data_IF_877676024927
#
_entry.id   IF_877676024927
#
_cell.length_a   1.000
_cell.length_b   1.000
_cell.length_c   1.000
_cell.angle_alpha   90.00
_cell.angle_beta   90.00
_cell.angle_gamma   90.00
#
_symmetry.space_group_name_H-M   'P 1'
#
loop_
_entity.id
_entity.type
_entity.pdbx_description
1 polymer ?
#
# COMPACT_ATOMS: atom_id res chain seq x y z
N UNK A 1 -4.94 13.03 17.03
CA UNK A 1 -3.99 12.77 17.69
C UNK A 1 -4.02 13.70 18.93
N UNK A 2 -3.51 13.50 19.67
CA UNK A 2 -3.17 14.39 21.36
C UNK A 2 -1.89 13.83 21.36
N UNK A 3 -0.99 14.86 21.41
CA UNK A 3 0.27 14.88 21.50
C UNK A 3 0.70 15.67 23.34
N UNK A 4 1.65 15.15 23.84
CA UNK A 4 1.99 15.14 25.24
C UNK A 4 1.34 14.97 26.23
N UNK A 5 0.92 13.55 26.11
CA UNK A 5 -0.30 13.31 27.07
C UNK A 5 0.77 12.37 28.50
N UNK A 6 2.26 12.72 28.73
CA UNK A 6 2.77 12.58 29.47
C UNK A 6 2.56 14.02 30.41
N UNK A 7 2.12 14.90 30.08
CA UNK A 7 1.81 15.91 30.69
C UNK A 7 0.68 16.15 31.69
N UNK A 8 -0.35 15.19 31.90
CA UNK A 8 -1.58 15.04 32.34
C UNK A 8 -1.51 14.24 33.29
N UNK A 9 -2.13 15.25 34.14
CA UNK A 9 -2.10 14.71 35.82
C UNK A 9 -2.84 13.03 36.30
N UNK A 10 -3.31 12.76 35.22
CA UNK A 10 -4.52 11.73 34.70
C UNK A 10 -4.13 10.95 33.40
N UNK A 11 -4.03 9.67 33.15
CA UNK A 11 -4.21 8.81 32.02
C UNK A 11 -5.63 8.86 31.68
N UNK A 12 -5.11 9.14 29.98
CA UNK A 12 -6.16 10.10 29.24
C UNK A 12 -7.56 8.46 29.27
N UNK A 13 -8.63 8.93 29.89
CA UNK A 13 -9.81 8.19 29.73
C UNK A 13 -10.68 7.85 28.69
N UNK A 14 -10.24 6.70 27.65
CA UNK A 14 -11.14 6.88 26.70
C UNK A 14 -12.19 6.57 26.33
N UNK A 15 -13.12 7.70 26.23
CA UNK A 15 -14.48 7.12 25.66
C UNK A 15 -14.83 7.86 24.26
N UNK A 16 -13.80 7.86 23.43
CA UNK A 16 -14.22 8.31 22.40
C UNK A 16 -13.03 7.61 21.04
N UNK A 17 -13.44 6.31 20.32
CA UNK A 17 -12.81 5.07 19.71
C UNK A 17 -11.95 5.95 18.54
N UNK A 18 -12.30 7.74 18.12
CA UNK A 18 -10.98 8.22 16.89
C UNK A 18 -10.24 9.02 17.46
N UNK A 19 -10.05 9.22 18.53
CA UNK A 19 -8.47 9.70 19.50
C UNK A 19 -7.34 8.95 20.31
N UNK A 20 -6.33 8.86 19.17
CA UNK A 20 -5.12 8.28 19.75
C UNK A 20 -4.18 9.39 20.78
N UNK A 21 -3.78 8.85 22.10
CA UNK A 21 -2.81 9.61 22.69
C UNK A 21 -1.38 9.12 22.24
N UNK A 22 -0.82 10.40 22.40
CA UNK A 22 0.76 10.06 21.73
C UNK A 22 1.72 11.00 23.07
N UNK A 23 2.53 10.47 22.96
CA UNK A 23 3.97 10.94 23.67
C UNK A 23 5.17 11.26 23.21
N UNK A 24 5.65 11.35 22.01
CA UNK A 24 6.68 11.69 21.46
C UNK A 24 8.06 11.41 22.06
N UNK A 25 7.75 12.37 22.78
CA UNK A 25 9.10 12.22 23.78
C UNK A 25 9.74 11.45 24.75
N UNK A 26 8.29 10.61 25.25
CA UNK A 26 8.38 9.20 25.83
C UNK A 26 8.49 7.85 25.02
N UNK A 27 7.79 8.31 23.41
CA UNK A 27 7.73 6.93 22.49
C UNK A 27 6.40 6.14 22.77
N UNK A 28 5.61 6.62 23.33
CA UNK A 28 4.36 6.12 24.22
C UNK A 28 3.16 6.69 22.66
N UNK A 29 2.39 5.44 22.35
CA UNK A 29 1.60 5.50 21.24
C UNK A 29 1.63 5.29 20.33
N UNK A 30 3.20 5.53 19.51
CA UNK A 30 3.58 6.10 18.48
C UNK A 30 3.51 4.75 17.58
N UNK A 31 3.51 3.51 18.09
CA UNK A 31 3.54 2.30 17.20
C UNK A 31 1.77 2.03 16.92
N UNK A 32 1.00 2.55 17.66
CA UNK A 32 -0.26 2.37 17.33
C UNK A 32 -0.84 3.59 16.53
N UNK A 33 0.03 4.53 16.45
CA UNK A 33 -0.39 5.61 15.68
C UNK A 33 0.06 5.13 14.23
N UNK A 34 1.47 4.69 13.99
CA UNK A 34 1.67 4.40 12.81
C UNK A 34 1.10 2.99 11.87
N UNK A 35 0.57 2.10 13.00
CA UNK A 35 -0.86 1.14 12.56
C UNK A 35 -1.84 1.56 12.09
N UNK A 36 -2.68 2.49 12.89
CA UNK A 36 -3.95 3.07 12.22
C UNK A 36 -3.31 4.31 11.01
N UNK A 37 -2.58 4.75 10.49
CA UNK A 37 -2.33 5.83 9.66
C UNK A 37 -2.13 4.68 8.58
N UNK A 38 -1.30 3.71 8.45
CA UNK A 38 -0.99 2.45 7.46
C UNK A 38 -2.83 2.27 7.38
N UNK A 39 -3.53 1.74 8.20
CA UNK A 39 -5.08 1.10 8.00
C UNK A 39 -5.92 1.63 7.56
N UNK A 40 -5.84 3.63 7.78
CA UNK A 40 -6.65 4.53 7.50
C UNK A 40 -6.33 5.19 5.76
N UNK A 41 -5.22 4.98 5.80
CA UNK A 41 -4.85 5.35 4.20
C UNK A 41 -4.99 4.22 3.10
N UNK A 42 -5.27 2.97 3.47
CA UNK A 42 -5.63 2.05 2.93
C UNK A 42 -4.91 1.48 1.82
N UNK A 43 -3.22 1.80 1.46
CA UNK A 43 -2.27 1.29 0.84
C UNK A 43 -2.15 0.01 0.35
N UNK A 44 -1.85 0.00 -1.38
CA UNK A 44 -1.70 -1.40 -1.35
C UNK A 44 0.03 -0.98 -2.24
N UNK A 45 0.84 -2.30 -2.20
CA UNK A 45 1.83 -2.53 -2.53
C UNK A 45 2.08 -3.27 -3.52
N UNK A 46 2.32 -2.81 -4.70
CA UNK A 46 2.13 -3.77 -6.12
C UNK A 46 3.99 -3.39 -6.26
N UNK A 47 4.17 -5.11 -6.79
CA UNK A 47 5.86 -5.49 -6.94
C UNK A 47 5.81 -5.53 -8.44
N UNK A 48 7.30 -5.02 -9.08
CA UNK A 48 7.51 -5.33 -10.67
C UNK A 48 8.28 -6.38 -10.88
N UNK A 49 7.97 -7.29 -11.46
CA UNK A 49 8.83 -8.02 -12.35
C UNK A 49 9.50 -8.45 -13.88
N UNK A 50 10.67 -7.79 -13.94
CA UNK A 50 10.98 -8.12 -14.90
C UNK A 50 10.72 -9.60 -15.32
N UNK A 51 11.15 -9.20 -17.16
CA UNK A 51 10.41 -10.73 -18.06
C UNK A 51 11.25 -11.88 -17.68
N UNK A 52 12.37 -11.42 -17.10
CA UNK A 52 13.21 -12.99 -16.79
C UNK A 52 14.41 -12.68 -15.54
N UNK A 53 13.55 -11.95 -14.63
CA UNK A 53 13.92 -11.81 -13.19
C UNK A 53 13.08 -12.15 -12.23
N UNK A 54 13.38 -12.19 -10.76
CA UNK A 54 12.69 -12.21 -9.73
C UNK A 54 11.68 -11.09 -9.42
N UNK A 55 11.03 -10.89 -9.12
CA UNK A 55 10.25 -9.86 -8.51
C UNK A 55 11.11 -8.83 -7.55
N UNK A 56 11.02 -7.81 -7.75
CA UNK A 56 11.99 -6.96 -7.09
C UNK A 56 10.62 -6.90 -5.50
N UNK A 57 10.90 -6.93 -4.64
CA UNK A 57 10.20 -6.93 -3.29
C UNK A 57 10.95 -5.60 -2.25
N UNK A 58 12.06 -4.97 -2.99
CA UNK A 58 12.64 -4.35 -2.27
C UNK A 58 12.03 -2.79 -2.06
N UNK A 59 11.25 -2.31 -3.67
CA UNK A 59 11.04 -1.44 -4.23
C UNK A 59 9.55 -1.67 -4.40
N UNK A 60 8.60 -1.93 -3.54
CA UNK A 60 7.43 -1.96 -3.91
C UNK A 60 6.94 -0.39 -4.87
N UNK A 61 5.63 -0.41 -5.68
CA UNK A 61 4.75 0.91 -6.28
C UNK A 61 3.50 1.27 -5.40
N UNK A 62 3.80 1.74 -4.34
CA UNK A 62 2.26 2.43 -3.11
C UNK A 62 1.23 2.68 -4.08
N UNK A 63 -0.17 2.44 -3.95
CA UNK A 63 -1.16 3.23 -5.11
C UNK A 63 -2.08 2.78 -3.84
N UNK A 64 -3.42 3.46 -3.83
CA UNK A 64 -4.24 3.62 -2.79
C UNK A 64 -4.93 2.28 -3.26
N UNK A 65 -5.78 1.97 -2.27
CA UNK A 65 -6.98 0.39 -2.34
C UNK A 65 -7.97 0.75 -3.61
N UNK A 66 -8.24 -0.05 -4.22
CA UNK A 66 -8.98 0.39 -6.02
C UNK A 66 -8.59 0.70 -6.96
N UNK A 67 -7.13 0.64 -6.89
CA UNK A 67 -6.26 0.79 -8.03
C UNK A 67 -6.27 0.23 -8.71
N UNK A 68 -6.01 0.01 -10.62
CA UNK A 68 -6.33 -0.66 -11.73
C UNK A 68 -4.48 -1.21 -11.92
N UNK A 69 -4.31 -1.66 -13.04
CA UNK A 69 -3.19 -2.04 -13.69
C UNK A 69 -3.22 -0.59 -14.96
N UNK A 70 -4.05 0.65 -15.22
CA UNK A 70 -3.94 1.27 -15.86
C UNK A 70 -2.79 2.24 -14.78
N UNK A 71 -3.24 2.50 -13.32
CA UNK A 71 -2.54 3.34 -12.55
C UNK A 71 -1.17 3.00 -12.23
N UNK A 72 -0.41 1.93 -12.68
CA UNK A 72 0.31 1.56 -12.19
C UNK A 72 1.31 1.87 -13.69
N UNK A 73 0.86 1.37 -14.59
CA UNK A 73 1.17 1.93 -16.29
C UNK A 73 1.38 3.03 -16.50
N UNK A 74 0.43 4.23 -16.04
CA UNK A 74 0.51 6.11 -15.85
C UNK A 74 2.29 6.04 -14.88
N UNK A 75 2.05 5.62 -13.78
CA UNK A 75 3.09 5.88 -12.96
C UNK A 75 4.55 4.96 -13.71
N UNK A 76 4.88 3.92 -14.39
CA UNK A 76 5.94 3.55 -14.85
C UNK A 76 6.29 4.04 -16.38
N UNK A 77 5.53 4.66 -17.12
CA UNK A 77 5.42 4.91 -18.45
C UNK A 77 4.95 6.57 -18.57
N UNK A 78 6.05 7.30 -18.65
CA UNK A 78 5.32 8.77 -18.56
C UNK A 78 4.88 9.06 -20.18
N UNK A 79 5.25 8.18 -21.04
CA UNK A 79 4.38 8.01 -22.22
C UNK A 79 3.42 6.58 -23.08
N UNK A 80 2.87 7.14 -23.69
CA UNK A 80 1.99 5.79 -23.71
C UNK A 80 2.82 4.63 -24.52
N UNK A 81 2.92 3.68 -24.04
CA UNK A 81 3.97 2.59 -24.31
C UNK A 81 2.71 1.75 -24.89
N UNK A 82 3.02 0.82 -26.26
CA UNK A 82 2.16 -0.18 -26.70
C UNK A 82 2.46 -1.74 -25.51
N UNK A 83 1.88 -2.11 -24.98
CA UNK A 83 2.28 -3.00 -24.08
C UNK A 83 1.76 -4.11 -24.88
N UNK A 84 1.86 -5.41 -25.20
CA UNK A 84 1.72 -6.65 -25.58
C UNK A 84 1.15 -7.32 -25.17
N UNK A 85 1.45 -7.92 -23.60
CA UNK A 85 0.21 -8.10 -22.74
C UNK A 85 0.85 -8.03 -21.19
N UNK A 86 0.39 -8.15 -20.30
CA UNK A 86 -0.14 -7.88 -18.85
C UNK A 86 -0.15 -8.76 -17.98
N UNK A 87 0.97 -9.97 -17.55
CA UNK A 87 1.10 -10.62 -16.82
C UNK A 87 0.92 -10.24 -15.29
N UNK A 88 0.23 -11.00 -14.35
CA UNK A 88 -0.48 -10.51 -12.83
C UNK A 88 -0.21 -12.40 -11.97
N UNK A 89 0.50 -11.94 -10.75
CA UNK A 89 0.80 -13.14 -9.68
C UNK A 89 0.07 -12.34 -8.68
N UNK A 90 -0.37 -13.09 -7.99
CA UNK A 90 -0.78 -12.68 -6.68
C UNK A 90 -2.22 -12.52 -6.13
N UNK A 91 -2.68 -11.98 -5.32
CA UNK A 91 -4.43 -12.44 -4.50
C UNK A 91 -5.14 -11.58 -5.45
N UNK A 92 -5.08 -10.95 -6.39
CA UNK A 92 -5.79 -10.95 -7.45
C UNK A 92 -6.04 -11.20 -8.81
N UNK A 93 -5.12 -12.19 -8.62
CA UNK A 93 -5.17 -13.22 -9.86
C UNK A 93 -5.85 -14.78 -8.96
N UNK A 94 -6.44 -15.18 -10.51
CA UNK A 94 -7.03 -16.16 -10.37
C UNK A 94 -5.96 -17.55 -10.36
N UNK A 95 -5.16 -16.96 -11.11
CA UNK A 95 -3.58 -18.32 -11.40
C UNK A 95 -2.55 -17.27 -11.88
N UNK A 96 -1.47 -18.09 -11.28
CA UNK A 96 -0.32 -17.21 -11.71
C UNK A 96 0.08 -17.47 -13.10
N UNK A 97 0.17 -15.72 -13.20
CA UNK A 97 0.90 -15.53 -14.77
C UNK A 97 -0.44 -14.94 -15.50
N UNK A 98 -2.06 -15.03 -14.80
CA UNK A 98 -2.81 -14.10 -15.68
C UNK A 98 -2.71 -13.56 -16.40
N UNK A 99 -2.91 -13.29 -17.49
CA UNK A 99 -3.32 -12.15 -18.89
C UNK A 99 -4.57 -11.37 -17.66
N UNK A 100 -3.73 -10.05 -17.99
CA UNK A 100 -5.02 -8.94 -17.56
C UNK A 100 -5.19 -7.74 -18.78
N UNK A 101 -6.43 -7.33 -18.04
CA UNK A 101 -6.34 -5.77 -18.96
C UNK A 101 -5.78 -4.58 -18.12
N UNK A 102 -5.92 -3.71 -18.50
CA UNK A 102 -5.88 -1.95 -18.03
C UNK A 102 -6.52 -1.71 -16.96
N UNK A 103 -7.81 -2.24 -16.96
CA UNK A 103 -9.32 -2.53 -15.94
C UNK A 103 -9.57 -3.12 -14.81
N UNK A 104 -8.27 -3.97 -14.91
CA UNK A 104 -7.84 -4.85 -13.97
C UNK A 104 -7.81 -4.38 -12.31
N UNK A 105 -8.70 -4.58 -11.17
CA UNK A 105 -8.24 -4.17 -10.08
C UNK A 105 -7.11 -4.66 -9.29
N UNK A 106 -6.20 -4.04 -8.88
CA UNK A 106 -5.21 -4.72 -8.36
C UNK A 106 -5.74 -4.52 -6.30
N UNK A 107 -4.94 -5.71 -6.10
CA UNK A 107 -4.45 -5.60 -4.03
C UNK A 107 -3.39 -5.99 -3.91
N UNK A 108 -3.32 -5.17 -2.36
CA UNK A 108 -1.72 -5.49 -2.03
C UNK A 108 -1.23 -6.64 -2.39
N UNK A 109 0.11 -6.84 -2.36
CA UNK A 109 0.95 -7.73 -3.06
C UNK A 109 1.00 -8.73 -4.13
N UNK A 110 -0.08 -8.05 -4.96
CA UNK A 110 -0.11 -8.22 -6.07
C UNK A 110 1.42 -8.06 -6.88
N UNK A 111 1.68 -9.07 -7.98
CA UNK A 111 3.12 -8.64 -8.59
C UNK A 111 2.57 -8.59 -10.41
N UNK A 112 3.17 -7.66 -10.85
CA UNK A 112 2.86 -7.38 -12.50
C UNK A 112 4.41 -7.36 -13.04
N UNK A 113 4.32 -7.78 -14.95
CA UNK A 113 5.04 -8.14 -15.57
C UNK A 113 4.56 -7.40 -16.49
N UNK A 114 5.16 -6.64 -17.37
CA UNK A 114 4.43 -5.87 -18.65
C UNK A 114 5.50 -6.06 -19.59
N UNK A 115 5.15 -6.50 -20.68
CA UNK A 115 5.66 -7.46 -21.78
C UNK A 115 5.31 -6.47 -23.18
#
# INVERSE_FOLDING_TARGET
MINKTDLLDKPPQTKDRNQIYISVHKEIGLKELKELIWQRLELIRIYLKPKDKKPDYEEPLILKKGAKVADVTKKLFPEEKELKQILLWGPSARFSGQQVSLNHQLKDEDILTFI
#
